data_IF_878511301288
#
_entry.id   IF_878511301288
#
_cell.length_a   1.000
_cell.length_b   1.000
_cell.length_c   1.000
_cell.angle_alpha   90.00
_cell.angle_beta   90.00
_cell.angle_gamma   90.00
#
_symmetry.space_group_name_H-M   'P 1'
#
loop_
_entity.id
_entity.type
_entity.pdbx_description
1 polymer ?
#
# COMPACT_ATOMS: atom_id res chain seq x y z
N UNK A 1 -41.09 57.20 -13.69
CA UNK A 1 -39.70 56.94 -14.32
C UNK A 1 -39.49 55.72 -13.49
N UNK A 2 -39.58 54.64 -13.92
CA UNK A 2 -39.18 53.20 -13.37
C UNK A 2 -37.60 52.39 -13.71
N UNK A 3 -36.77 53.01 -12.82
CA UNK A 3 -35.37 52.38 -13.78
C UNK A 3 -35.56 50.83 -13.48
N UNK A 4 -35.55 50.28 -14.62
CA UNK A 4 -35.48 48.78 -14.71
C UNK A 4 -33.76 48.26 -14.27
N UNK A 5 -33.43 47.74 -13.42
CA UNK A 5 -31.69 47.55 -13.58
C UNK A 5 -32.14 46.01 -14.06
N UNK A 6 -31.42 45.85 -15.10
CA UNK A 6 -31.18 44.37 -15.79
C UNK A 6 -30.16 44.39 -15.40
N UNK A 7 -30.17 43.42 -14.16
CA UNK A 7 -29.11 42.62 -13.77
C UNK A 7 -28.63 41.68 -15.01
N UNK A 8 -27.53 41.95 -16.06
CA UNK A 8 -26.70 41.13 -16.60
C UNK A 8 -26.19 40.06 -15.68
N UNK A 9 -26.39 38.62 -16.00
CA UNK A 9 -26.16 37.69 -15.80
C UNK A 9 -24.79 37.50 -17.03
N UNK A 10 -24.11 37.90 -16.50
CA UNK A 10 -22.41 37.61 -17.50
C UNK A 10 -22.04 35.70 -17.25
N UNK A 11 -22.99 35.75 -18.43
CA UNK A 11 -22.33 33.70 -18.74
C UNK A 11 -20.69 33.94 -19.01
N UNK A 12 -19.91 34.16 -18.05
CA UNK A 12 -18.23 34.41 -18.22
C UNK A 12 -17.98 33.23 -17.89
N UNK A 13 -16.85 32.54 -18.70
CA UNK A 13 -16.14 31.41 -18.11
C UNK A 13 -15.73 31.48 -16.74
N UNK A 14 -15.96 30.47 -15.68
CA UNK A 14 -14.88 30.61 -14.45
C UNK A 14 -14.05 30.58 -14.69
N UNK A 15 -13.41 31.43 -13.22
CA UNK A 15 -11.92 31.73 -13.30
C UNK A 15 -11.13 30.62 -12.69
N UNK A 16 -9.84 30.16 -12.79
CA UNK A 16 -9.79 28.93 -12.16
C UNK A 16 -9.69 28.73 -10.68
N UNK A 17 -9.70 29.80 -9.88
CA UNK A 17 -9.65 30.58 -8.25
C UNK A 17 -11.57 30.02 -7.97
N UNK A 18 -12.20 30.34 -8.96
CA UNK A 18 -13.55 29.69 -9.11
C UNK A 18 -13.85 28.50 -8.77
N UNK A 19 -13.45 27.83 -9.70
CA UNK A 19 -13.30 26.51 -10.20
C UNK A 19 -12.59 25.70 -9.02
N UNK A 20 -11.35 26.42 -8.55
CA UNK A 20 -10.75 25.52 -7.13
C UNK A 20 -11.56 25.58 -6.09
N UNK A 21 -12.70 27.08 -5.76
CA UNK A 21 -13.09 26.95 -4.41
C UNK A 21 -14.34 26.47 -4.60
N UNK A 22 -15.23 25.98 -5.51
CA UNK A 22 -16.33 25.20 -5.96
C UNK A 22 -15.90 23.86 -5.66
N UNK A 23 -14.82 23.15 -6.55
CA UNK A 23 -14.39 21.69 -6.73
C UNK A 23 -13.59 21.31 -5.27
N UNK A 24 -12.86 22.16 -4.44
CA UNK A 24 -12.02 21.73 -3.74
C UNK A 24 -11.93 20.30 -2.24
N UNK A 25 -13.92 20.46 -1.82
CA UNK A 25 -14.58 20.04 -1.25
C UNK A 25 -14.73 18.82 -1.58
N UNK A 26 -14.52 18.70 -2.76
CA UNK A 26 -14.58 16.94 -3.24
C UNK A 26 -13.81 16.84 -3.64
N UNK A 27 -12.49 16.95 -3.74
CA UNK A 27 -10.84 16.53 -2.91
C UNK A 27 -10.43 16.04 -2.09
N UNK A 28 -10.30 14.85 -1.61
CA UNK A 28 -9.95 14.24 -0.17
C UNK A 28 -8.46 13.78 -0.53
N UNK A 29 -7.93 13.58 0.72
CA UNK A 29 -5.94 13.13 0.96
C UNK A 29 -6.82 11.99 1.62
N UNK A 30 -5.91 10.47 0.42
CA UNK A 30 -6.40 9.31 0.94
C UNK A 30 -5.03 8.33 1.83
N UNK A 31 -5.17 8.28 2.71
CA UNK A 31 -4.11 7.55 3.28
C UNK A 31 -4.40 6.00 3.13
N UNK A 32 -3.21 5.49 2.99
CA UNK A 32 -3.47 3.82 3.26
C UNK A 32 -2.47 3.33 4.08
N UNK A 33 -2.44 2.56 4.98
CA UNK A 33 -1.46 2.10 6.19
C UNK A 33 -1.40 0.58 5.63
N UNK A 34 -0.50 -0.22 5.21
CA UNK A 34 -0.62 -1.49 4.84
C UNK A 34 0.19 -1.89 5.59
N UNK A 35 0.70 -3.47 5.52
CA UNK A 35 1.44 -4.27 5.50
C UNK A 35 0.79 -5.77 4.52
N UNK A 36 2.24 -6.86 4.24
CA UNK A 36 1.98 -8.11 4.05
C UNK A 36 1.86 -9.54 4.95
N UNK A 37 0.73 -9.96 4.23
CA UNK A 37 0.87 -11.46 5.41
C UNK A 37 1.07 -12.45 4.44
N UNK A 38 1.45 -13.44 4.82
CA UNK A 38 2.15 -14.88 3.97
C UNK A 38 1.47 -15.88 4.98
N UNK A 39 0.61 -16.60 4.69
CA UNK A 39 -0.06 -17.67 4.91
C UNK A 39 0.79 -19.08 4.60
N UNK A 40 1.13 -19.33 5.31
CA UNK A 40 2.28 -20.48 5.11
C UNK A 40 1.64 -21.43 5.37
N UNK A 41 1.96 -23.12 4.51
CA UNK A 41 1.18 -24.05 4.79
C UNK A 41 1.62 -24.87 6.13
N UNK A 42 0.31 -25.08 6.52
CA UNK A 42 0.48 -25.38 8.01
C UNK A 42 -0.51 -24.60 9.06
N UNK A 43 -0.75 -22.97 8.24
CA UNK A 43 -2.09 -22.29 9.16
C UNK A 43 -1.12 -21.20 9.98
N UNK A 44 0.29 -21.31 10.34
CA UNK A 44 1.24 -19.93 10.39
C UNK A 44 1.22 -18.45 9.92
N UNK A 45 0.88 -17.51 9.89
CA UNK A 45 1.08 -16.82 9.19
C UNK A 45 2.05 -15.80 9.90
N UNK A 46 2.99 -15.10 8.42
CA UNK A 46 3.80 -14.57 8.48
C UNK A 46 3.48 -12.79 8.32
N UNK A 47 4.29 -11.92 8.53
CA UNK A 47 4.06 -10.33 8.33
C UNK A 47 5.27 -9.90 7.73
N UNK A 48 5.06 -9.02 6.72
CA UNK A 48 6.21 -8.02 7.04
C UNK A 48 5.50 -6.78 6.22
N UNK A 49 6.23 -5.53 6.20
CA UNK A 49 6.28 -4.60 6.51
C UNK A 49 6.44 -3.29 4.64
N UNK A 50 7.38 -4.11 3.78
CA UNK A 50 7.30 -3.73 2.67
C UNK A 50 8.85 -4.32 2.26
N UNK A 51 9.34 -4.18 1.15
CA UNK A 51 10.59 -4.24 0.44
C UNK A 51 11.45 -3.34 0.11
N UNK A 52 12.79 -3.83 0.32
CA UNK A 52 13.68 -2.73 -0.12
C UNK A 52 14.35 -2.21 -1.33
N UNK A 53 15.03 -1.43 -1.90
CA UNK A 53 15.64 -1.48 -3.21
C UNK A 53 16.09 -2.69 -3.55
N UNK A 54 16.40 -3.51 -3.35
CA UNK A 54 16.96 -4.71 -3.42
C UNK A 54 15.88 -5.93 -3.50
N UNK A 55 14.54 -5.93 -3.26
CA UNK A 55 13.62 -6.55 -2.79
C UNK A 55 13.60 -7.45 -2.01
N UNK A 56 14.47 -7.25 -0.72
CA UNK A 56 14.03 -7.63 0.74
C UNK A 56 13.25 -7.26 1.25
N UNK A 57 12.37 -8.30 2.45
CA UNK A 57 11.44 -7.97 3.30
C UNK A 57 11.93 -7.44 4.31
N UNK A 58 11.44 -6.48 4.01
CA UNK A 58 11.19 -5.08 5.82
C UNK A 58 10.56 -5.34 6.82
N UNK A 59 10.82 -5.47 8.01
CA UNK A 59 10.05 -5.53 9.15
C UNK A 59 9.25 -6.68 9.67
N UNK A 60 10.23 -8.06 9.12
CA UNK A 60 9.54 -9.47 8.84
C UNK A 60 9.21 -9.86 10.70
N UNK A 61 8.21 -10.24 10.42
CA UNK A 61 7.77 -10.76 11.95
C UNK A 61 6.64 -12.01 12.34
N UNK A 62 6.34 -12.37 13.27
CA UNK A 62 5.50 -13.67 13.05
C UNK A 62 4.20 -12.90 14.06
N UNK A 63 4.48 -11.28 14.44
CA UNK A 63 3.32 -10.99 15.10
C UNK A 63 2.69 -9.64 14.10
N UNK A 64 1.57 -10.00 14.20
CA UNK A 64 0.59 -8.90 13.33
C UNK A 64 0.35 -7.77 14.28
N UNK A 65 0.44 -8.07 15.58
CA UNK A 65 0.51 -7.18 15.77
C UNK A 65 1.85 -6.20 15.65
N UNK A 66 2.66 -6.48 15.86
CA UNK A 66 3.77 -5.42 15.26
C UNK A 66 3.84 -5.14 13.95
N UNK A 67 3.31 -5.79 13.15
CA UNK A 67 3.08 -5.78 11.83
C UNK A 67 2.24 -4.62 11.48
N UNK A 68 1.06 -4.38 12.37
CA UNK A 68 0.38 -2.96 12.27
C UNK A 68 0.66 -2.04 12.90
N UNK A 69 1.47 -2.09 14.20
CA UNK A 69 2.25 -0.84 14.50
C UNK A 69 3.34 -0.32 13.48
N UNK A 70 3.74 -1.46 13.36
CA UNK A 70 5.18 -0.98 11.89
C UNK A 70 4.71 -0.43 10.58
N UNK A 71 3.34 -0.89 10.38
CA UNK A 71 2.97 -0.86 8.86
C UNK A 71 3.19 0.38 7.95
N UNK A 72 3.93 0.08 6.65
CA UNK A 72 4.07 1.10 5.73
C UNK A 72 2.74 1.85 5.72
N UNK A 73 3.21 3.34 5.06
CA UNK A 73 2.14 4.53 4.69
C UNK A 73 2.38 4.93 3.21
N UNK A 74 1.15 5.06 2.07
CA UNK A 74 1.10 5.24 1.42
C UNK A 74 -0.23 6.94 1.19
N UNK A 75 0.49 7.96 0.87
CA UNK A 75 -0.45 8.82 0.08
C UNK A 75 -0.97 8.91 -1.35
N UNK A 76 -2.14 9.05 -1.10
CA UNK A 76 -2.70 9.57 -2.60
C UNK A 76 -3.54 10.70 -2.24
N UNK A 77 -4.36 11.37 -3.48
CA UNK A 77 -5.50 11.99 -3.70
C UNK A 77 -6.49 11.01 -4.22
N UNK A 78 -7.76 11.60 -4.07
CA UNK A 78 -9.06 11.05 -4.49
C UNK A 78 -10.02 12.02 -4.39
N UNK A 79 -11.22 11.55 -5.63
CA UNK A 79 -12.07 12.63 -5.38
C UNK A 79 -13.71 11.85 -4.97
N UNK A 80 -14.45 12.70 -4.88
CA UNK A 80 -15.77 12.01 -4.83
C UNK A 80 -16.65 11.91 -6.13
N UNK A 81 -17.41 10.72 -6.09
CA UNK A 81 -18.11 10.99 -7.65
C UNK A 81 -19.55 10.18 -7.44
N UNK A 82 -19.99 10.47 -6.03
CA UNK A 82 -21.58 10.07 -6.10
C UNK A 82 -21.68 10.69 -4.10
N UNK A 83 -23.24 10.45 -4.03
CA UNK A 83 -23.16 11.15 -2.28
C UNK A 83 -23.30 10.05 -1.44
N UNK A 84 -23.37 8.88 -2.27
CA UNK A 84 -23.32 7.81 -0.87
C UNK A 84 -21.48 7.60 -0.86
N UNK A 85 -20.91 8.55 -0.91
CA UNK A 85 -19.27 8.19 -0.08
C UNK A 85 -18.30 7.56 -0.97
N UNK A 86 -18.81 7.48 -2.25
CA UNK A 86 -17.51 6.52 -3.33
C UNK A 86 -16.79 7.74 -3.86
N UNK A 87 -15.70 7.44 -4.03
CA UNK A 87 -14.60 7.75 -5.28
C UNK A 87 -13.76 7.55 -5.32
N UNK A 88 -13.12 7.87 -6.02
CA UNK A 88 -12.10 7.36 -7.52
C UNK A 88 -10.34 8.01 -6.68
N UNK A 89 -9.48 6.71 -6.67
CA UNK A 89 -8.25 7.03 -6.60
C UNK A 89 -7.48 6.39 -7.23
N UNK A 90 -6.31 6.26 -7.49
CA UNK A 90 -5.19 4.80 -7.85
C UNK A 90 -5.14 3.69 -8.03
N UNK A 91 -4.97 2.84 -8.41
CA UNK A 91 -5.00 0.98 -7.67
C UNK A 91 -3.90 1.14 -6.86
N UNK A 92 -2.49 1.61 -6.76
CA UNK A 92 -1.58 1.60 -6.21
C UNK A 92 -1.60 2.11 -5.37
N UNK A 93 -2.33 3.58 -4.85
CA UNK A 93 -2.78 4.14 -3.70
C UNK A 93 -3.90 3.23 -2.79
N UNK A 94 -4.73 2.55 -3.15
CA UNK A 94 -5.64 1.31 -2.64
C UNK A 94 -5.19 0.37 -2.51
N UNK A 95 -4.32 -0.27 -3.45
CA UNK A 95 -3.84 -1.57 -3.32
C UNK A 95 -2.30 -1.64 -3.89
N UNK A 96 -1.48 -1.96 -3.04
CA UNK A 96 -0.07 -1.66 -3.13
C UNK A 96 0.17 -3.52 -3.77
N UNK A 97 0.66 -3.20 -5.32
CA UNK A 97 0.78 -4.37 -5.84
C UNK A 97 2.55 -5.38 -5.28
N UNK A 98 2.19 -6.51 -5.26
CA UNK A 98 4.02 -7.17 -5.28
C UNK A 98 4.36 -8.23 -5.98
N UNK A 99 5.02 -7.88 -6.73
CA UNK A 99 5.77 -9.05 -6.90
C UNK A 99 6.03 -10.39 -6.55
N UNK A 100 5.17 -11.41 -6.98
CA UNK A 100 4.93 -12.39 -6.41
C UNK A 100 5.98 -13.28 -6.83
N UNK A 101 6.68 -13.17 -7.91
CA UNK A 101 8.14 -13.71 -8.30
C UNK A 101 9.31 -13.64 -7.75
N UNK A 102 9.19 -12.45 -7.81
CA UNK A 102 10.27 -11.82 -6.53
C UNK A 102 10.47 -12.34 -4.81
N UNK A 103 9.17 -12.14 -4.49
CA UNK A 103 8.65 -12.74 -3.22
C UNK A 103 8.73 -13.90 -3.02
N UNK A 104 8.77 -14.83 -3.61
CA UNK A 104 9.10 -16.54 -3.72
C UNK A 104 10.44 -16.61 -3.72
N UNK A 105 10.72 -15.60 -4.67
CA UNK A 105 12.34 -15.85 -4.53
C UNK A 105 12.98 -15.81 -3.54
N UNK A 106 12.61 -14.66 -3.01
CA UNK A 106 13.25 -14.13 -1.72
C UNK A 106 13.17 -15.25 -0.25
N UNK A 107 11.92 -15.70 -0.15
CA UNK A 107 11.37 -16.90 0.50
C UNK A 107 11.75 -17.46 0.49
N UNK A 108 12.06 -18.56 -0.61
CA UNK A 108 13.13 -19.45 -0.90
C UNK A 108 14.63 -19.04 -0.56
N UNK A 109 15.06 -17.92 -0.53
CA UNK A 109 16.48 -17.35 -0.11
C UNK A 109 16.68 -17.29 1.26
N UNK A 110 15.26 -16.79 2.76
CA UNK A 110 15.17 -17.16 3.45
C UNK A 110 15.11 -18.60 4.10
N UNK A 111 14.66 -19.34 2.98
CA UNK A 111 14.20 -20.94 3.86
C UNK A 111 15.37 -21.89 3.46
N UNK A 112 15.86 -21.60 2.20
CA UNK A 112 18.23 -22.32 2.56
C UNK A 112 18.87 -21.83 3.46
N UNK A 113 18.72 -20.25 3.87
CA UNK A 113 19.51 -19.71 4.79
C UNK A 113 19.45 -20.25 6.31
N UNK A 114 17.83 -20.25 6.82
CA UNK A 114 17.74 -20.56 8.09
C UNK A 114 17.95 -22.52 7.95
N UNK A 115 17.95 -23.18 6.59
CA UNK A 115 18.28 -24.32 6.68
C UNK A 115 19.87 -25.03 6.91
N UNK A 116 20.35 -24.09 6.42
CA UNK A 116 21.89 -24.19 6.70
C UNK A 116 22.17 -23.58 8.35
N UNK A 117 21.40 -22.62 8.66
CA UNK A 117 21.55 -22.60 10.01
C UNK A 117 21.08 -23.65 11.10
N UNK A 118 20.36 -24.03 10.65
CA UNK A 118 19.69 -25.56 11.40
C UNK A 118 21.02 -26.50 11.32
N UNK A 119 21.32 -26.56 10.03
CA UNK A 119 22.15 -27.58 10.06
C UNK A 119 23.48 -27.18 10.85
N UNK A 120 24.21 -26.26 10.74
CA UNK A 120 25.56 -25.68 11.48
C UNK A 120 25.03 -26.03 12.76
N UNK A 121 23.98 -25.47 13.61
CA UNK A 121 23.68 -25.64 14.84
C UNK A 121 23.42 -27.14 15.32
N UNK A 122 23.22 -27.96 14.67
CA UNK A 122 22.81 -29.45 14.81
C UNK A 122 24.20 -30.16 15.00
N UNK A 123 25.47 -29.41 13.91
CA UNK A 123 26.70 -29.65 13.85
C UNK A 123 27.55 -29.71 15.27
N UNK A 124 26.76 -28.24 15.51
CA UNK A 124 27.50 -27.84 17.13
C UNK A 124 26.99 -28.36 18.30
N UNK A 125 25.68 -28.85 18.07
CA UNK A 125 24.90 -29.50 19.19
C UNK A 125 25.93 -31.12 19.59
N UNK A 126 25.48 -31.75 18.08
CA UNK A 126 26.49 -32.91 18.27
C UNK A 126 28.12 -33.02 18.78
N UNK A 127 28.56 -32.16 18.42
CA UNK A 127 30.22 -31.93 18.57
C UNK A 127 30.08 -31.53 20.22
N UNK A 128 29.13 -30.94 20.91
CA UNK A 128 29.51 -30.49 22.02
C UNK A 128 29.37 -31.63 22.70
N UNK A 129 27.74 -32.68 22.03
CA UNK A 129 27.86 -33.56 22.85
C UNK A 129 28.63 -34.96 22.93
N UNK A 130 29.13 -35.06 21.87
CA UNK A 130 30.52 -35.93 21.64
C UNK A 130 31.22 -35.68 22.47
N UNK A 131 31.92 -34.07 22.90
CA UNK A 131 32.62 -33.86 23.95
C UNK A 131 32.34 -34.34 25.13
N UNK A 132 31.07 -34.08 25.39
CA UNK A 132 30.53 -34.10 26.97
C UNK A 132 30.91 -36.20 27.38
N UNK A 133 30.20 -36.99 26.31
CA UNK A 133 30.41 -38.12 26.29
C UNK A 133 31.57 -38.36 26.24
N UNK A 134 32.83 -38.03 25.84
CA UNK A 134 34.31 -38.32 25.83
C UNK A 134 34.70 -38.12 27.24
N UNK A 135 34.30 -36.30 27.90
CA UNK A 135 34.43 -36.34 29.47
C UNK A 135 34.17 -37.48 30.39
N UNK A 136 32.61 -37.81 29.97
CA UNK A 136 32.41 -39.38 30.93
C UNK A 136 33.38 -40.17 31.68
N UNK A 137 34.28 -40.44 30.97
CA UNK A 137 35.40 -41.84 30.91
C UNK A 137 36.68 -40.98 31.72
N UNK A 138 36.45 -39.40 31.87
CA UNK A 138 37.37 -39.37 33.10
C UNK A 138 37.16 -38.92 34.69
N UNK A 139 35.94 -39.47 34.43
CA UNK A 139 34.85 -39.73 35.88
C UNK A 139 34.62 -40.72 36.59
N UNK A 140 35.16 -42.23 35.56
CA UNK A 140 34.68 -43.30 35.76
C UNK A 140 36.07 -44.01 35.96
N UNK A 141 36.35 -45.23 37.15
CA UNK A 141 37.45 -45.51 37.12
C UNK A 141 36.91 -47.04 36.99
N UNK A 142 37.95 -47.41 35.91
CA UNK A 142 37.48 -48.60 35.21
C UNK A 142 38.83 -49.81 36.01
N UNK A 143 38.39 -51.31 35.94
CA UNK A 143 39.07 -52.40 36.79
C UNK A 143 40.02 -52.92 34.74
N UNK A 144 40.92 -53.72 35.63
CA UNK A 144 41.92 -54.02 34.56
C UNK A 144 41.01 -55.07 32.99
N UNK A 145 40.07 -55.50 33.14
CA UNK A 145 39.25 -55.72 32.40
C UNK A 145 38.22 -55.03 31.57
N UNK A 146 38.52 -53.46 31.87
CA UNK A 146 37.21 -52.64 31.21
C UNK A 146 36.11 -52.51 32.11
N UNK A 147 35.68 -53.00 33.20
CA UNK A 147 34.78 -52.85 33.71
C UNK A 147 34.35 -51.50 34.45
N UNK A 148 33.60 -50.63 34.50
CA UNK A 148 33.28 -49.55 35.40
C UNK A 148 33.31 -50.01 36.92
N UNK A 149 33.90 -49.55 37.76
CA UNK A 149 33.77 -50.12 39.34
C UNK A 149 33.53 -48.82 40.54
N UNK A 150 33.77 -47.22 39.69
CA UNK A 150 33.39 -46.21 40.19
C UNK A 150 33.40 -45.23 39.71
N UNK A 151 32.67 -44.43 40.21
CA UNK A 151 32.79 -42.40 39.06
C UNK A 151 32.67 -41.62 40.39
N UNK A 152 32.93 -40.57 40.00
CA UNK A 152 32.29 -39.28 40.41
C UNK A 152 30.70 -38.44 39.76
N UNK A 153 29.73 -39.77 40.98
CA UNK A 153 28.28 -39.73 40.85
C UNK A 153 27.93 -37.84 40.24
N UNK A 154 28.76 -37.29 40.96
CA UNK A 154 27.91 -35.77 40.88
C UNK A 154 28.20 -35.06 39.40
N UNK A 155 29.73 -35.35 38.82
CA UNK A 155 30.18 -34.61 37.77
C UNK A 155 29.49 -35.54 36.30
N UNK A 156 29.05 -36.82 36.70
CA UNK A 156 28.85 -37.23 36.42
C UNK A 156 27.35 -37.10 35.64
N UNK A 157 26.13 -36.80 37.00
CA UNK A 157 24.88 -36.20 36.84
C UNK A 157 25.16 -34.89 35.97
N UNK A 158 25.81 -33.93 36.26
CA UNK A 158 26.01 -32.62 35.84
C UNK A 158 26.19 -32.75 33.95
N UNK A 159 27.14 -33.79 33.66
CA UNK A 159 27.10 -34.00 32.12
C UNK A 159 25.90 -34.70 31.65
N UNK A 160 25.47 -35.74 32.39
CA UNK A 160 24.28 -36.06 31.75
C UNK A 160 23.13 -35.14 31.52
N UNK A 161 22.87 -34.21 32.54
CA UNK A 161 21.62 -33.07 33.00
C UNK A 161 22.42 -32.29 31.32
N UNK A 162 23.45 -32.16 31.25
CA UNK A 162 23.48 -30.91 29.92
C UNK A 162 23.25 -31.59 28.84
N UNK A 163 23.51 -33.35 28.27
CA UNK A 163 23.53 -33.97 27.14
C UNK A 163 22.30 -34.01 26.78
N UNK A 164 20.90 -33.93 28.44
CA UNK A 164 19.47 -33.95 28.44
C UNK A 164 19.06 -33.01 27.59
N UNK A 165 19.72 -31.30 27.66
CA UNK A 165 19.36 -30.18 27.23
C UNK A 165 19.74 -30.24 25.86
N UNK A 166 20.99 -30.46 25.23
CA UNK A 166 21.31 -30.38 23.91
C UNK A 166 20.45 -31.34 23.07
N UNK A 167 20.18 -32.41 23.72
CA UNK A 167 19.24 -33.53 22.76
C UNK A 167 17.97 -32.49 22.69
N UNK A 168 17.52 -32.22 23.57
CA UNK A 168 16.22 -31.56 23.53
C UNK A 168 16.29 -30.45 22.43
N UNK A 169 17.23 -29.44 22.35
CA UNK A 169 17.87 -28.39 21.30
C UNK A 169 18.01 -29.17 19.82
N UNK A 170 18.64 -30.16 19.60
CA UNK A 170 19.31 -30.89 18.70
C UNK A 170 17.74 -31.22 18.60
N UNK A 171 16.81 -31.75 18.65
CA UNK A 171 15.06 -32.19 18.37
C UNK A 171 14.30 -31.34 17.97
N UNK A 172 14.40 -29.64 18.71
CA UNK A 172 13.78 -28.95 18.07
C UNK A 172 14.37 -27.94 16.62
N UNK A 173 15.52 -28.09 16.68
CA UNK A 173 16.19 -27.52 15.36
C UNK A 173 15.81 -28.60 13.85
N UNK A 174 15.82 -30.26 14.45
CA UNK A 174 15.56 -30.73 13.63
C UNK A 174 14.10 -31.06 12.91
N UNK A 175 12.99 -30.74 14.13
CA UNK A 175 11.80 -30.46 13.76
C UNK A 175 11.73 -29.07 12.85
N UNK A 176 12.21 -28.15 13.44
CA UNK A 176 12.46 -27.02 12.46
C UNK A 176 13.03 -27.32 11.61
N UNK A 177 13.77 -28.04 10.28
CA UNK A 177 14.19 -28.31 9.76
C UNK A 177 13.53 -28.57 9.08
N UNK A 178 12.92 -29.78 9.60
CA UNK A 178 12.00 -30.64 8.68
C UNK A 178 10.48 -29.95 8.71
N UNK A 179 10.21 -29.42 8.85
CA UNK A 179 9.03 -28.33 8.58
C UNK A 179 9.63 -27.47 7.50
N UNK A 180 10.74 -26.55 7.55
CA UNK A 180 11.57 -26.01 6.94
C UNK A 180 11.33 -26.74 5.18
N UNK A 181 12.18 -27.72 5.49
CA UNK A 181 12.26 -28.65 4.14
C UNK A 181 10.69 -29.24 3.62
N UNK A 182 9.90 -29.23 4.26
CA UNK A 182 7.83 -29.80 3.97
C UNK A 182 7.43 -28.79 3.42
N UNK A 183 7.85 -27.27 3.53
CA UNK A 183 7.20 -25.96 3.10
C UNK A 183 7.13 -25.94 1.45
N UNK A 184 5.88 -26.35 1.19
CA UNK A 184 6.01 -26.49 -0.62
C UNK A 184 5.93 -24.64 -0.42
N UNK A 185 6.95 -23.41 -1.52
CA UNK A 185 6.70 -22.59 -1.44
C UNK A 185 5.80 -21.98 -2.59
N UNK A 186 5.45 -23.35 -3.90
CA UNK A 186 4.45 -22.54 -4.37
C UNK A 186 2.97 -22.34 -4.09
N UNK A 187 2.74 -23.20 -3.28
CA UNK A 187 1.09 -22.56 -2.18
C UNK A 187 1.52 -21.71 -1.26
N UNK A 188 2.18 -20.83 -1.21
CA UNK A 188 2.35 -19.54 -0.22
C UNK A 188 1.23 -19.21 -0.96
N UNK A 189 0.02 -18.02 -0.18
CA UNK A 189 -0.80 -17.30 -0.44
C UNK A 189 0.11 -16.21 0.17
N UNK A 190 0.11 -14.75 -0.30
CA UNK A 190 0.23 -13.32 -0.29
C UNK A 190 -0.90 -12.73 -0.57
N UNK A 191 -1.28 -11.54 0.69
CA UNK A 191 -1.93 -11.04 0.69
C UNK A 191 -2.00 -9.46 1.56
N UNK A 192 -2.24 -8.23 0.70
CA UNK A 192 -1.89 -6.90 1.31
C UNK A 192 -3.11 -7.02 2.24
N UNK A 193 -2.87 -6.92 3.25
CA UNK A 193 -4.16 -5.58 4.30
C UNK A 193 -3.45 -4.36 4.19
N UNK A 194 -5.16 -3.69 4.17
CA UNK A 194 -5.11 -1.95 4.02
C UNK A 194 -5.63 -1.61 5.13
N UNK A 195 -5.55 -0.32 5.65
CA UNK A 195 -6.22 0.19 6.28
C UNK A 195 -6.48 1.23 5.78
N UNK A 196 -7.38 1.83 4.70
CA UNK A 196 -7.89 3.26 4.57
C UNK A 196 -8.54 4.09 5.11
N UNK A 197 -8.03 5.40 4.74
CA UNK A 197 -9.06 6.35 5.59
C UNK A 197 -8.89 7.55 4.77
N UNK A 198 -9.95 8.84 5.09
CA UNK A 198 -9.63 10.09 4.38
C UNK A 198 -9.20 11.06 5.16
N UNK A 199 -9.09 12.26 4.09
CA UNK A 199 -9.01 13.61 4.66
C UNK A 199 -9.58 14.44 3.76
N UNK A 200 -10.40 15.59 4.17
CA UNK A 200 -10.85 16.73 3.00
C UNK A 200 -10.29 18.07 3.52
N UNK A 201 -10.66 18.96 2.66
CA UNK A 201 -10.45 20.11 2.42
C UNK A 201 -11.12 21.11 4.07
N UNK A 202 -10.13 21.63 4.92
CA UNK A 202 -10.85 21.86 6.01
C UNK A 202 -10.96 21.23 7.22
N UNK A 203 -10.63 20.29 7.20
CA UNK A 203 -11.02 19.14 8.55
C UNK A 203 -9.14 18.96 9.38
N UNK A 204 -9.39 19.32 10.34
CA UNK A 204 -8.12 19.09 11.22
C UNK A 204 -7.75 17.54 11.48
N UNK A 205 -6.60 17.18 11.68
CA UNK A 205 -5.90 15.90 11.81
C UNK A 205 -4.91 16.34 13.02
N UNK A 206 -4.49 15.30 13.87
CA UNK A 206 -3.44 15.57 14.38
C UNK A 206 -2.29 14.23 14.35
N UNK A 207 -2.99 13.18 13.72
CA UNK A 207 -2.08 11.93 13.34
C UNK A 207 -2.40 11.18 12.57
N UNK A 208 -1.62 10.58 11.96
CA UNK A 208 -2.25 9.56 10.16
C UNK A 208 -3.62 8.62 10.84
N UNK A 209 -3.45 8.56 12.18
CA UNK A 209 -4.33 7.41 12.55
C UNK A 209 -5.72 8.26 12.77
N UNK A 210 -6.04 9.19 12.83
CA UNK A 210 -6.99 10.14 12.61
C UNK A 210 -7.86 9.69 11.27
N UNK A 211 -7.53 10.16 10.44
CA UNK A 211 -7.57 9.13 9.09
C UNK A 211 -8.66 7.66 9.12
N UNK A 212 -7.97 7.20 9.74
CA UNK A 212 -8.54 6.04 9.54
C UNK A 212 -9.16 5.82 10.58
N UNK A 213 -10.00 6.55 11.53
CA UNK A 213 -10.83 6.33 12.58
C UNK A 213 -11.93 7.36 11.98
N UNK A 214 -11.82 8.53 12.32
CA UNK A 214 -12.43 9.29 11.61
C UNK A 214 -13.49 9.42 10.31
N UNK A 215 -12.77 8.72 9.42
CA UNK A 215 -13.29 8.41 7.55
C UNK A 215 -13.00 7.35 6.69
N UNK A 216 -13.20 6.55 7.81
CA UNK A 216 -12.55 4.83 7.38
C UNK A 216 -13.04 4.53 6.26
N UNK A 217 -12.42 3.86 5.15
CA UNK A 217 -12.93 2.90 3.86
C UNK A 217 -13.07 1.66 3.47
N UNK A 218 -13.29 1.54 2.31
CA UNK A 218 -13.14 0.34 2.15
C UNK A 218 -13.28 0.14 0.61
N UNK A 219 -12.42 -0.48 -0.07
CA UNK A 219 -12.18 -0.99 -1.22
C UNK A 219 -13.43 -1.32 -2.04
N UNK A 220 -14.46 -0.85 -3.16
CA UNK A 220 -15.30 -1.59 -3.85
C UNK A 220 -14.98 -2.11 -5.05
N UNK A 221 -14.27 -1.70 -6.03
CA UNK A 221 -13.61 -2.49 -6.79
C UNK A 221 -11.99 -1.62 -7.47
N UNK A 222 -11.37 -2.72 -7.82
CA UNK A 222 -9.69 -2.27 -8.33
C UNK A 222 -10.00 -2.73 -10.02
N UNK A 223 -9.27 -1.57 -11.29
CA UNK A 223 -8.99 -2.04 -12.22
C UNK A 223 -8.11 -3.40 -12.65
N UNK A 224 -8.66 -4.47 -13.02
CA UNK A 224 -7.70 -5.65 -13.46
C UNK A 224 -7.04 -5.32 -14.90
N UNK A 225 -7.05 -4.16 -15.91
CA UNK A 225 -7.00 -4.12 -16.62
C UNK A 225 -4.94 -3.46 -16.60
N UNK A 226 -4.16 -4.02 -17.35
CA UNK A 226 -2.95 -3.03 -17.38
C UNK A 226 -2.90 -1.95 -17.56
N UNK A 227 -2.35 -1.21 -17.58
CA UNK A 227 -2.61 0.29 -17.71
C UNK A 227 -2.99 1.18 -17.53
N UNK A 228 -4.53 0.78 -16.59
CA UNK A 228 -5.78 1.19 -15.88
C UNK A 228 -5.33 1.15 -14.63
N UNK A 229 -4.60 2.22 -14.01
CA UNK A 229 -4.45 2.44 -12.71
C UNK A 229 -5.53 3.15 -11.87
N UNK A 230 -6.56 2.64 -11.62
CA UNK A 230 -8.04 3.22 -11.10
C UNK A 230 -8.28 2.12 -9.72
N UNK A 231 -9.36 2.81 -8.84
CA UNK A 231 -9.70 2.13 -7.93
C UNK A 231 -11.14 2.94 -7.23
N UNK A 232 -11.96 2.18 -6.72
CA UNK A 232 -13.19 2.83 -6.56
C UNK A 232 -13.74 2.46 -4.99
N UNK A 233 -13.24 3.62 -4.12
CA UNK A 233 -13.53 3.43 -2.65
C UNK A 233 -14.69 3.72 -2.43
N UNK A 234 -15.22 3.31 -0.93
CA UNK A 234 -15.93 4.31 -0.15
C UNK A 234 -15.85 4.36 0.93
N UNK A 235 -16.66 5.65 1.65
CA UNK A 235 -16.61 5.84 3.29
C UNK A 235 -17.17 4.41 3.69
N UNK A 236 -17.39 4.10 4.89
CA UNK A 236 -17.43 2.89 5.43
C UNK A 236 -19.08 4.07 5.83
N UNK A 237 -18.92 4.96 6.13
CA UNK A 237 -20.29 5.88 6.75
C UNK A 237 -21.50 5.91 5.19
N UNK A 238 -20.66 5.63 4.01
CA UNK A 238 -21.98 5.22 2.63
C UNK A 238 -22.12 6.96 2.68
N UNK A 239 -22.00 8.30 3.11
CA UNK A 239 -22.27 9.19 2.98
C UNK A 239 -21.07 10.29 2.81
N UNK A 240 -21.01 11.14 1.72
CA UNK A 240 -20.07 12.16 0.82
C UNK A 240 -20.61 13.11 2.41
N UNK A 241 -19.61 13.54 2.54
CA UNK A 241 -19.41 15.27 3.68
C UNK A 241 -20.60 16.38 3.24
N UNK A 242 -21.55 17.06 3.60
CA UNK A 242 -22.33 18.09 3.38
C UNK A 242 -21.53 18.95 2.91
N UNK A 243 -21.81 19.29 1.48
CA UNK A 243 -21.64 20.34 1.10
C UNK A 243 -20.07 19.89 0.43
N UNK A 244 -19.62 18.75 0.22
CA UNK A 244 -18.81 18.34 -0.82
C UNK A 244 -19.12 18.34 -2.01
N UNK A 245 -18.29 18.91 -2.70
CA UNK A 245 -18.65 18.69 -4.57
C UNK A 245 -18.22 17.38 -4.99
N UNK A 246 -19.05 16.82 -5.56
CA UNK A 246 -19.37 15.68 -6.26
C UNK A 246 -19.21 15.24 -7.71
N UNK A 247 -17.92 15.06 -8.72
CA UNK A 247 -17.54 15.25 -9.92
C UNK A 247 -18.58 14.13 -10.83
N UNK A 248 -18.66 14.77 -11.53
CA UNK A 248 -19.64 14.02 -12.44
C UNK A 248 -18.56 13.92 -13.78
N UNK A 249 -18.85 12.77 -14.86
CA UNK A 249 -18.15 12.56 -15.89
C UNK A 249 -19.05 12.65 -16.99
N UNK A 250 -18.47 12.90 -17.89
CA UNK A 250 -19.63 13.46 -19.50
C UNK A 250 -19.45 12.17 -19.97
N UNK A 251 -21.00 11.94 -20.09
CA UNK A 251 -21.60 10.25 -20.53
C UNK A 251 -22.64 10.14 -20.70
N UNK A 252 -23.32 9.20 -21.24
CA UNK A 252 -24.97 8.76 -21.12
C UNK A 252 -25.28 8.50 -19.61
N UNK A 253 -26.41 9.49 -19.37
CA UNK A 253 -26.87 9.66 -17.73
C UNK A 253 -27.56 8.47 -17.55
N UNK A 254 -27.49 7.25 -17.15
CA UNK A 254 -27.66 5.90 -16.63
C UNK A 254 -27.37 5.67 -15.54
N UNK A 255 -26.38 5.92 -15.42
CA UNK A 255 -25.33 5.83 -14.06
C UNK A 255 -25.31 7.26 -13.12
N UNK A 256 -25.51 6.71 -11.63
CA UNK A 256 -24.42 8.15 -10.54
C UNK A 256 -23.34 8.69 -10.89
N UNK A 257 -22.41 8.45 -11.62
CA UNK A 257 -21.53 8.67 -11.74
C UNK A 257 -20.99 9.74 -13.75
N UNK A 258 -21.86 10.10 -13.59
CA UNK A 258 -22.33 10.82 -15.36
C UNK A 258 -23.31 11.31 -15.85
N UNK A 259 -23.28 12.49 -16.26
CA UNK A 259 -23.92 13.88 -15.79
C UNK A 259 -24.97 14.11 -17.39
N UNK A 260 -24.75 12.73 -18.06
CA UNK A 260 -25.83 13.10 -19.01
C UNK A 260 -25.57 13.89 -20.18
N UNK A 261 -24.30 14.15 -20.48
CA UNK A 261 -24.10 14.91 -21.66
C UNK A 261 -23.40 14.16 -22.60
N UNK A 262 -23.41 13.69 -23.73
CA UNK A 262 -22.95 12.91 -24.57
C UNK A 262 -21.74 13.59 -25.38
N UNK A 263 -21.42 14.89 -24.90
CA UNK A 263 -20.32 15.84 -25.61
C UNK A 263 -19.04 15.57 -24.74
N UNK A 264 -18.01 14.89 -25.42
CA UNK A 264 -16.81 15.01 -25.23
C UNK A 264 -16.09 15.97 -25.85
N UNK A 265 -15.80 16.40 -24.70
CA UNK A 265 -14.61 17.83 -25.44
C UNK A 265 -13.49 17.27 -26.35
N UNK A 266 -12.78 17.37 -27.90
CA UNK A 266 -11.88 16.52 -27.75
C UNK A 266 -10.88 17.59 -27.39
N UNK A 267 -9.90 16.86 -26.61
CA UNK A 267 -9.04 17.22 -25.63
C UNK A 267 -7.94 17.36 -27.15
N UNK A 268 -6.91 18.91 -27.17
CA UNK A 268 -6.38 19.55 -28.09
C UNK A 268 -4.76 19.81 -27.42
N UNK A 269 -3.81 20.24 -28.30
CA UNK A 269 -2.66 19.47 -27.77
C UNK A 269 -2.62 21.92 -27.40
N UNK A 270 -1.58 21.59 -27.10
CA UNK A 270 -1.59 23.08 -26.27
C UNK A 270 -2.78 23.36 -25.09
N UNK A 271 -4.11 22.65 -25.33
CA UNK A 271 -5.20 23.25 -24.02
C UNK A 271 -4.78 23.11 -22.33
N UNK A 272 -5.20 24.06 -21.56
CA UNK A 272 -4.85 24.93 -20.58
C UNK A 272 -6.19 23.33 -19.41
N UNK A 273 -4.71 22.89 -18.85
CA UNK A 273 -5.28 21.89 -18.10
C UNK A 273 -5.32 22.46 -16.27
N UNK A 274 -6.13 22.12 -15.36
CA UNK A 274 -5.77 22.44 -13.95
C UNK A 274 -6.05 20.95 -13.05
N UNK A 275 -5.00 20.69 -12.35
CA UNK A 275 -5.74 19.80 -11.21
C UNK A 275 -5.34 19.91 -9.90
N UNK A 276 -6.25 19.61 -9.20
CA UNK A 276 -6.48 19.93 -7.57
C UNK A 276 -6.20 18.24 -6.82
N UNK A 277 -5.13 18.33 -5.84
CA UNK A 277 -4.46 17.23 -5.32
C UNK A 277 -4.54 17.93 -4.05
N UNK A 278 -3.34 16.81 -3.46
CA UNK A 278 -2.36 17.22 -2.87
C UNK A 278 -1.09 16.78 -3.15
N UNK A 279 -0.72 17.62 -3.18
CA UNK A 279 0.90 17.62 -3.79
C UNK A 279 2.48 17.17 -2.72
N UNK A 280 2.36 16.50 -2.74
CA UNK A 280 3.46 16.27 -1.24
C UNK A 280 2.81 15.40 -0.42
N UNK A 281 1.88 15.19 -0.29
CA UNK A 281 0.69 13.92 0.56
C UNK A 281 0.57 15.51 2.07
N UNK A 282 0.52 14.25 3.12
CA UNK A 282 0.60 15.15 4.57
C UNK A 282 1.11 16.12 4.82
N UNK A 283 2.56 16.34 3.97
CA UNK A 283 3.78 17.30 4.45
C UNK A 283 3.47 18.76 4.38
N UNK A 284 2.85 18.94 3.00
CA UNK A 284 2.19 19.93 2.43
C UNK A 284 0.66 20.55 3.00
N UNK A 285 -0.05 19.18 2.99
CA UNK A 285 -1.32 19.71 3.07
C UNK A 285 -1.96 19.47 4.37
N UNK A 286 -1.01 19.49 5.49
CA UNK A 286 -1.22 19.77 6.82
C UNK A 286 -0.97 21.11 7.33
N UNK A 287 -1.67 22.44 6.89
CA UNK A 287 -1.99 23.23 7.82
C UNK A 287 -2.52 23.90 8.95
N UNK A 288 -2.46 25.26 9.53
CA UNK A 288 -2.40 25.82 10.51
C UNK A 288 -4.10 25.83 10.18
N UNK A 289 -4.94 25.76 9.28
CA UNK A 289 -6.53 25.77 9.34
C UNK A 289 -7.33 24.48 8.88
N UNK A 290 -5.74 23.50 8.84
CA UNK A 290 -6.54 21.85 8.27
C UNK A 290 -5.99 21.69 6.77
N UNK A 291 -6.19 20.28 6.78
CA UNK A 291 -5.61 20.08 5.89
C UNK A 291 -6.31 21.05 4.55
N UNK A 292 -5.52 20.95 3.74
CA UNK A 292 -5.61 22.18 2.70
C UNK A 292 -5.11 21.29 1.03
N UNK A 293 -6.26 21.35 0.03
CA UNK A 293 -6.18 20.77 -1.05
C UNK A 293 -5.38 22.12 -1.93
N UNK A 294 -4.83 22.10 -2.72
CA UNK A 294 -3.47 22.99 -3.87
C UNK A 294 -4.14 22.42 -5.48
N UNK A 295 -4.35 23.77 -6.26
CA UNK A 295 -4.27 23.70 -7.68
C UNK A 295 -2.82 23.99 -8.58
N UNK A 296 -2.78 23.13 -9.35
CA UNK A 296 -1.77 22.96 -10.02
C UNK A 296 -2.34 23.00 -11.57
N UNK A 297 -1.15 23.81 -12.40
CA UNK A 297 -1.78 24.47 -14.02
C UNK A 297 -0.50 23.48 -14.77
N UNK A 298 -1.18 23.63 -16.02
CA UNK A 298 -0.07 23.23 -17.31
C UNK A 298 -0.87 22.99 -18.42
N UNK A 299 -0.65 22.03 -19.37
CA UNK A 299 -0.98 22.39 -21.06
C UNK A 299 -0.77 20.73 -21.36
N UNK A 300 -1.77 20.31 -22.47
CA UNK A 300 -1.91 19.14 -22.71
C UNK A 300 -0.16 19.50 -23.92
N UNK A 301 0.23 17.79 -23.53
CA UNK A 301 1.98 18.02 -24.59
C UNK A 301 1.12 16.68 -25.44
N UNK A 302 0.13 16.40 -25.30
CA UNK A 302 0.14 15.33 -26.40
C UNK A 302 -1.37 14.53 -26.08
N UNK A 303 -1.80 14.63 -27.46
CA UNK A 303 -3.72 14.09 -27.13
C UNK A 303 -3.53 12.33 -27.01
N UNK A 304 -4.73 11.91 -25.85
CA UNK A 304 -4.71 11.01 -26.00
C UNK A 304 -4.64 9.52 -26.84
N UNK A 305 -3.98 8.60 -26.46
CA UNK A 305 -3.54 7.57 -27.38
C UNK A 305 -4.34 6.43 -27.03
N UNK A 306 -5.61 6.53 -26.41
CA UNK A 306 -6.80 5.65 -25.82
C UNK A 306 -6.12 4.99 -24.21
N UNK A 307 -4.66 5.38 -24.10
CA UNK A 307 -4.47 4.75 -22.77
C UNK A 307 -3.85 5.63 -21.90
N UNK A 308 -3.08 6.86 -22.46
CA UNK A 308 -2.54 8.05 -21.37
C UNK A 308 -3.05 9.46 -22.45
N UNK A 309 -3.24 10.49 -21.34
CA UNK A 309 -2.79 11.63 -21.61
C UNK A 309 -1.68 12.30 -21.53
N UNK A 310 -0.76 12.83 -21.90
CA UNK A 310 0.34 13.62 -21.47
C UNK A 310 -0.15 15.16 -21.47
N UNK A 311 0.54 15.29 -20.24
CA UNK A 311 0.41 17.11 -20.08
C UNK A 311 1.52 17.42 -19.37
N UNK A 312 1.92 18.77 -18.96
CA UNK A 312 3.14 19.63 -18.45
C UNK A 312 2.67 19.96 -16.60
N UNK A 313 1.73 19.59 -16.62
CA UNK A 313 0.94 19.68 -14.75
C UNK A 313 2.28 19.48 -13.96
N UNK A 314 2.55 20.19 -13.02
CA UNK A 314 3.78 19.59 -12.06
C UNK A 314 3.20 18.48 -11.18
N UNK A 315 3.81 17.33 -11.25
CA UNK A 315 3.70 15.71 -10.20
C UNK A 315 4.50 15.88 -9.20
N UNK A 316 3.99 15.80 -7.89
CA UNK A 316 4.63 14.78 -7.01
C UNK A 316 4.16 13.84 -6.18
N UNK A 317 5.01 12.74 -5.49
CA UNK A 317 4.06 12.32 -4.90
C UNK A 317 3.06 12.24 -3.53
N UNK A 318 2.06 11.97 -3.73
CA UNK A 318 0.18 12.37 -3.25
C UNK A 318 -0.37 13.19 -4.26
N UNK A 319 0.20 13.45 -5.21
CA UNK A 319 -0.70 14.12 -6.38
C UNK A 319 -1.39 12.55 -7.37
N UNK A 320 -1.06 11.15 -7.15
CA UNK A 320 -1.58 10.68 -7.25
C UNK A 320 -3.25 10.32 -7.39
N UNK A 321 -3.89 9.82 -8.63
CA UNK A 321 -5.50 9.56 -8.20
C UNK A 321 -5.89 11.45 -8.41
N UNK A 322 -5.27 12.40 -8.29
CA UNK A 322 -5.62 13.40 -8.27
C UNK A 322 -6.71 13.61 -9.95
N UNK A 323 -8.06 14.43 -9.68
CA UNK A 323 -8.56 14.86 -10.95
C UNK A 323 -8.20 15.56 -11.33
N UNK A 324 -7.89 15.36 -12.92
CA UNK A 324 -7.27 16.40 -13.67
C UNK A 324 -8.57 16.91 -14.80
N UNK A 325 -8.67 18.34 -14.58
CA UNK A 325 -9.58 19.10 -15.31
C UNK A 325 -9.52 20.18 -16.05
N UNK A 326 -10.40 20.32 -17.27
CA UNK A 326 -10.81 21.71 -17.80
C UNK A 326 -10.47 23.20 -17.72
N UNK A 327 -10.69 23.90 -18.38
CA UNK A 327 -11.06 25.18 -17.68
C UNK A 327 -12.68 25.61 -17.88
N UNK A 328 -13.11 24.54 -17.66
CA UNK A 328 -14.62 24.60 -17.70
C UNK A 328 -15.29 23.47 -16.33
N UNK A 329 -13.90 23.38 -15.75
CA UNK A 329 -14.13 22.25 -14.65
C UNK A 329 -14.59 20.66 -14.69
N UNK A 330 -14.46 20.21 -16.30
CA UNK A 330 -14.80 19.02 -16.22
C UNK A 330 -13.68 18.01 -15.88
N UNK A 331 -13.79 16.89 -15.62
CA UNK A 331 -12.77 15.65 -15.35
C UNK A 331 -12.61 15.45 -16.81
N UNK A 332 -11.00 15.81 -17.44
CA UNK A 332 -10.21 14.77 -18.23
C UNK A 332 -9.90 13.80 -18.40
N UNK A 333 -9.30 13.52 -16.83
CA UNK A 333 -8.20 12.68 -16.56
C UNK A 333 -8.13 12.13 -15.19
N UNK A 334 -7.46 11.27 -14.75
CA UNK A 334 -6.83 11.14 -13.55
C UNK A 334 -5.57 10.65 -13.50
N UNK A 335 -4.99 11.84 -12.79
CA UNK A 335 -3.43 11.89 -12.66
C UNK A 335 -2.75 10.47 -11.97
N UNK A 336 -1.86 9.97 -12.52
CA UNK A 336 -1.28 8.29 -12.51
C UNK A 336 0.22 8.64 -12.20
N UNK A 337 1.08 9.01 -13.30
CA UNK A 337 2.21 8.48 -13.03
C UNK A 337 3.26 9.80 -13.88
N UNK A 338 4.36 9.43 -12.96
CA UNK A 338 5.39 10.72 -13.83
C UNK A 338 6.49 9.94 -14.64
N UNK A 339 7.36 11.08 -15.24
CA UNK A 339 8.50 10.52 -16.10
C UNK A 339 9.50 10.47 -15.21
N UNK A 340 10.18 9.63 -15.14
CA UNK A 340 11.40 9.46 -14.34
C UNK A 340 12.52 10.73 -14.67
N UNK A 341 12.82 11.51 -14.03
CA UNK A 341 13.90 12.21 -14.84
C UNK A 341 13.16 13.63 -15.85
N UNK A 342 11.93 13.48 -15.93
CA UNK A 342 11.45 14.96 -16.68
C UNK A 342 10.38 15.54 -15.61
N UNK A 343 10.67 16.60 -15.72
CA UNK A 343 9.00 17.52 -14.89
C UNK A 343 8.44 18.04 -15.49
N UNK A 344 8.13 17.98 -16.90
CA UNK A 344 7.21 18.50 -18.07
C UNK A 344 6.37 17.78 -18.96
N UNK A 345 6.67 16.04 -18.28
CA UNK A 345 5.70 14.84 -18.57
C UNK A 345 5.17 14.30 -17.40
N UNK A 346 4.11 14.35 -17.50
CA UNK A 346 3.07 13.70 -17.24
C UNK A 346 1.81 12.99 -17.46
N UNK A 347 1.49 11.87 -16.76
CA UNK A 347 0.43 10.78 -17.35
C UNK A 347 -1.01 11.08 -16.64
N UNK A 348 -1.78 11.11 -17.49
CA UNK A 348 -3.42 10.58 -16.66
C UNK A 348 -3.75 9.35 -17.50
N UNK A 349 -4.94 8.69 -16.92
CA UNK A 349 -5.65 7.79 -17.52
C UNK A 349 -6.64 8.91 -17.99
N UNK A 350 -7.86 8.49 -19.18
CA UNK A 350 -7.95 9.60 -19.88
C UNK A 350 -9.22 8.82 -19.42
N UNK A 351 -10.11 9.85 -19.64
CA UNK A 351 -11.74 9.90 -19.57
C UNK A 351 -12.34 8.80 -20.30
N UNK A 352 -11.96 8.24 -20.94
CA UNK A 352 -12.82 6.75 -21.81
C UNK A 352 -12.31 5.95 -21.09
N UNK A 353 -11.08 5.52 -20.45
CA UNK A 353 -11.01 4.58 -19.56
C UNK A 353 -11.71 4.55 -17.97
N UNK A 354 -11.53 5.97 -17.38
CA UNK A 354 -12.25 6.07 -16.39
C UNK A 354 -14.04 5.56 -16.56
N UNK A 355 -14.78 6.14 -17.65
CA UNK A 355 -16.18 5.86 -18.01
C UNK A 355 -15.90 3.98 -17.71
N UNK A 356 -15.06 3.25 -18.63
CA UNK A 356 -15.16 1.72 -18.90
C UNK A 356 -15.04 1.10 -17.77
N UNK A 357 -13.50 1.87 -16.69
CA UNK A 357 -14.10 1.49 -15.11
C UNK A 357 -15.03 1.49 -14.18
N UNK A 358 -15.55 2.36 -14.43
CA UNK A 358 -17.14 2.80 -13.46
C UNK A 358 -18.35 2.37 -13.78
N UNK A 359 -18.57 1.22 -15.34
CA UNK A 359 -19.17 0.41 -15.84
C UNK A 359 -19.26 -0.63 -14.96
#
# INVERSE_FOLDING_TARGET
>A
MLLAVVAMVSCGKKSPDEIFEEQKSGVVLVLNKFYYQIQMPGGQNLYFTGMDQNGNMMGFTTSEAEAKQNASMLNGTGFFVSDDGKFVTNRHVAATELNAQQLRANLAGIVRASLLQCAMTARQIKSKYNMLEAQKSQFMEYDFFGNIIAGDERQLALIVAEQRKLKALYEQVSETARYLQSANMSNIKVSTVCNIGISYDGERVKSPSDFLVKNPCQILKISEKEGTDLALLQLTSKKTPKGAYVFKFAGDGNDDYFDGHDKEAKIKIDQQLYMIGYNAGLMLANTQKGISAQMTSGRVTQTPDGDRLLYSIPTVQGSSGSPVIDTEGHVVAVNFAKLVGSDNFNFGIPLERIRDFLK
#
